data_IF_147524039541
#
_entry.id   IF_147524039541
#
_cell.length_a   1.000
_cell.length_b   1.000
_cell.length_c   1.000
_cell.angle_alpha   90.00
_cell.angle_beta   90.00
_cell.angle_gamma   90.00
#
_symmetry.space_group_name_H-M   'P 1'
#
loop_
_entity.id
_entity.type
_entity.pdbx_description
1 polymer ?
#
# COMPACT_ATOMS: atom_id res chain seq x y z
N UNK A 1 0.89 28.44 21.00
CA UNK A 1 1.31 28.43 19.83
C UNK A 1 0.59 27.00 18.87
N UNK A 2 -0.70 26.87 18.29
CA UNK A 2 -0.65 26.33 17.17
C UNK A 2 0.75 25.54 16.06
N UNK A 3 0.72 24.87 16.49
CA UNK A 3 1.86 23.92 15.00
C UNK A 3 0.73 23.83 13.88
N UNK A 4 0.64 24.75 13.06
CA UNK A 4 0.31 24.24 11.60
C UNK A 4 1.45 23.34 10.98
N UNK A 5 0.70 21.77 10.80
CA UNK A 5 1.62 21.01 10.10
C UNK A 5 1.93 21.33 8.63
N UNK A 6 3.24 21.11 8.55
CA UNK A 6 3.68 21.37 6.91
C UNK A 6 3.21 20.59 5.81
N UNK A 7 2.70 20.46 5.07
CA UNK A 7 2.53 19.17 4.26
C UNK A 7 3.50 19.47 2.83
N UNK A 8 3.54 18.27 2.63
CA UNK A 8 4.07 17.98 1.05
C UNK A 8 4.00 18.72 -0.06
N UNK A 9 3.92 19.31 -0.95
CA UNK A 9 3.43 19.76 -2.14
C UNK A 9 2.54 19.01 -2.90
N UNK A 10 1.58 18.95 -3.71
CA UNK A 10 0.40 18.28 -4.38
C UNK A 10 1.19 17.49 -5.34
N UNK A 11 2.43 17.79 -5.83
CA UNK A 11 2.84 16.64 -6.62
C UNK A 11 3.40 15.65 -5.97
N UNK A 12 4.10 15.81 -4.87
CA UNK A 12 4.57 14.64 -3.73
C UNK A 12 3.53 14.02 -3.41
N UNK A 13 2.29 14.67 -2.79
CA UNK A 13 0.94 13.82 -2.29
C UNK A 13 0.63 12.89 -3.17
N UNK A 14 0.73 13.51 -4.57
CA UNK A 14 -0.10 12.88 -5.99
C UNK A 14 0.64 11.32 -5.77
N UNK A 15 2.39 11.62 -6.01
CA UNK A 15 2.83 10.50 -6.09
C UNK A 15 2.98 9.65 -5.10
N UNK A 16 2.60 9.86 -3.49
CA UNK A 16 2.44 8.81 -2.49
C UNK A 16 1.35 8.27 -2.51
N UNK A 17 0.23 8.63 -3.10
CA UNK A 17 -0.86 8.47 -3.30
C UNK A 17 -0.97 7.18 -4.11
N UNK A 18 -0.41 7.45 -5.32
CA UNK A 18 -0.12 6.50 -6.53
C UNK A 18 0.59 5.39 -5.91
N UNK A 19 1.82 5.53 -5.28
CA UNK A 19 2.56 4.33 -5.08
C UNK A 19 1.55 3.63 -3.77
N UNK A 20 0.79 4.16 -2.56
CA UNK A 20 0.59 3.70 -2.15
C UNK A 20 -0.89 2.07 -2.24
N UNK A 21 -1.76 3.10 -3.36
CA UNK A 21 -2.53 2.30 -4.22
C UNK A 21 -2.54 1.66 -4.82
N UNK A 22 -1.24 1.72 -5.73
CA UNK A 22 0.15 0.21 -6.30
C UNK A 22 0.39 -0.84 -5.87
N UNK A 23 1.22 -0.56 -4.45
CA UNK A 23 1.88 -1.61 -3.77
C UNK A 23 0.55 -2.24 -3.11
N UNK A 24 -0.54 -1.86 -2.76
CA UNK A 24 -1.55 -2.40 -1.99
C UNK A 24 -2.58 -3.50 -2.97
N UNK A 25 -2.72 -2.67 -4.65
CA UNK A 25 -3.41 -3.37 -5.24
C UNK A 25 -1.99 -4.81 -6.07
N UNK A 26 -0.62 -4.46 -6.03
CA UNK A 26 -0.04 -5.56 -6.23
C UNK A 26 -0.01 -6.77 -5.26
N UNK A 27 0.08 -6.77 -4.10
CA UNK A 27 -0.15 -7.02 -2.57
C UNK A 27 -1.92 -7.87 -2.98
N UNK A 28 -2.53 -7.72 -3.22
CA UNK A 28 -4.06 -8.08 -3.30
C UNK A 28 -3.95 -9.44 -4.45
N UNK A 29 -3.64 -8.88 -5.79
CA UNK A 29 -3.24 -9.83 -7.05
C UNK A 29 -2.62 -11.10 -6.65
N UNK A 30 -1.37 -11.16 -5.49
CA UNK A 30 -0.95 -12.21 -5.08
C UNK A 30 -1.62 -13.27 -4.01
N UNK A 31 -2.38 -12.09 -3.17
CA UNK A 31 -3.37 -12.94 -2.46
C UNK A 31 -4.89 -13.80 -3.02
N UNK A 32 -4.81 -12.90 -4.19
CA UNK A 32 -6.59 -13.73 -4.90
C UNK A 32 -6.52 -15.11 -5.10
N UNK A 33 -5.71 -15.47 -5.58
CA UNK A 33 -6.04 -16.93 -5.95
C UNK A 33 -5.45 -17.99 -4.22
N UNK A 34 -5.22 -17.68 -3.66
CA UNK A 34 -5.55 -17.83 -1.81
C UNK A 34 -6.88 -18.13 -1.41
N UNK A 35 -7.80 -16.96 -2.41
CA UNK A 35 -8.46 -16.52 -1.76
C UNK A 35 -9.99 -17.43 -2.16
N UNK A 36 -10.65 -18.39 -1.40
CA UNK A 36 -11.58 -19.20 -1.92
C UNK A 36 -12.94 -18.71 -1.76
N UNK A 37 -13.92 -18.98 -2.99
CA UNK A 37 -15.46 -18.39 -3.11
C UNK A 37 -16.04 -18.20 -1.70
N UNK A 38 -16.45 -17.55 -1.35
CA UNK A 38 -17.46 -17.27 -0.22
C UNK A 38 -16.51 -16.95 1.72
N UNK A 39 -15.14 -17.39 0.96
CA UNK A 39 -14.21 -17.12 2.49
C UNK A 39 -14.10 -15.60 3.06
N UNK A 40 -13.35 -15.67 4.15
CA UNK A 40 -13.48 -14.14 5.11
C UNK A 40 -12.75 -13.77 4.52
N UNK A 41 -11.28 -13.81 4.05
CA UNK A 41 -10.18 -13.56 3.23
C UNK A 41 -10.90 -12.96 1.83
N UNK A 42 -11.64 -13.89 1.25
CA UNK A 42 -12.17 -13.27 -0.02
C UNK A 42 -13.04 -12.00 0.32
N UNK A 43 -13.94 -11.87 1.01
CA UNK A 43 -14.41 -10.41 0.98
C UNK A 43 -13.75 -9.29 1.97
N UNK A 44 -12.64 -9.59 2.85
CA UNK A 44 -11.41 -8.81 2.68
C UNK A 44 -11.00 -8.45 1.35
N UNK A 45 -10.56 -8.95 0.87
CA UNK A 45 -10.00 -8.51 -0.06
C UNK A 45 -10.31 -7.78 -1.28
N UNK A 46 -11.53 -8.25 -1.44
CA UNK A 46 -12.74 -7.88 -2.28
C UNK A 46 -12.95 -6.09 -1.83
N UNK A 47 -13.31 -6.07 -0.57
CA UNK A 47 -13.22 -4.42 0.06
C UNK A 47 -11.96 -3.52 -0.36
N UNK A 48 -10.88 -4.35 -0.36
CA UNK A 48 -9.31 -3.45 -0.06
C UNK A 48 -9.70 -3.12 -1.99
N UNK A 49 -10.02 -3.85 -2.59
CA UNK A 49 -10.07 -3.70 -4.21
C UNK A 49 -11.33 -2.49 -4.66
N UNK A 50 -12.50 -2.38 -3.78
CA UNK A 50 -13.53 -1.96 -4.07
C UNK A 50 -12.96 -0.28 -3.23
N UNK A 51 -12.23 -0.30 -2.75
CA UNK A 51 -11.34 1.08 -1.51
C UNK A 51 -10.36 1.79 -2.60
N UNK A 52 -9.64 0.83 -3.20
CA UNK A 52 -8.52 1.22 -4.08
C UNK A 52 -9.13 1.45 -5.38
N UNK A 53 -9.87 1.13 -5.75
CA UNK A 53 -11.36 1.67 -7.11
C UNK A 53 -11.59 3.13 -6.42
N UNK A 54 -11.84 3.47 -5.57
CA UNK A 54 -12.87 4.65 -4.97
C UNK A 54 -11.63 5.54 -4.91
N UNK A 55 -10.28 5.34 -3.87
CA UNK A 55 -9.32 6.25 -3.64
C UNK A 55 -8.35 6.81 -5.31
N UNK A 56 -8.58 5.91 -5.93
CA UNK A 56 -7.92 6.41 -7.58
C UNK A 56 -9.12 7.15 -8.07
N UNK A 57 -9.82 7.20 -7.86
CA UNK A 57 -10.61 8.10 -8.59
C UNK A 57 -10.08 9.60 -8.36
N UNK A 58 -9.62 9.88 -7.45
CA UNK A 58 -8.74 11.30 -6.66
C UNK A 58 -7.47 11.94 -7.54
N UNK A 59 -6.72 10.38 -8.12
CA UNK A 59 -5.64 10.35 -8.22
C UNK A 59 -5.84 10.44 -10.03
N UNK A 60 -6.81 10.13 -10.70
CA UNK A 60 -6.98 10.09 -11.80
C UNK A 60 -7.16 11.39 -12.44
N UNK A 61 -7.49 12.54 -11.77
CA UNK A 61 -7.93 13.84 -12.37
C UNK A 61 -7.02 14.32 -12.30
N UNK A 62 -5.19 14.42 -12.27
CA UNK A 62 -4.55 15.17 -12.76
C UNK A 62 -3.28 14.59 -13.45
N UNK A 63 -2.80 14.65 -14.83
CA UNK A 63 -1.81 13.83 -15.36
C UNK A 63 -0.41 13.52 -14.20
N UNK A 64 0.55 13.16 -14.03
CA UNK A 64 1.90 13.30 -13.48
C UNK A 64 3.02 13.75 -14.70
N UNK A 65 3.53 14.73 -13.67
CA UNK A 65 4.48 15.64 -14.25
C UNK A 65 5.35 14.64 -14.67
N UNK A 66 6.75 15.17 -15.86
CA UNK A 66 7.75 14.05 -16.04
C UNK A 66 8.57 13.98 -14.74
N UNK A 67 8.74 14.92 -13.40
CA UNK A 67 9.38 14.82 -12.57
C UNK A 67 9.16 13.73 -11.33
N UNK A 68 7.60 13.72 -11.41
CA UNK A 68 6.12 12.73 -10.38
C UNK A 68 6.57 11.48 -11.31
N UNK A 69 6.75 11.28 -12.51
CA UNK A 69 7.06 9.62 -13.16
C UNK A 69 8.30 9.32 -12.24
N UNK A 70 9.43 10.36 -12.77
CA UNK A 70 10.70 9.50 -12.47
C UNK A 70 10.79 9.31 -11.03
N UNK A 71 10.53 10.05 -9.86
CA UNK A 71 10.34 9.60 -8.92
C UNK A 71 9.50 8.29 -8.15
N UNK A 72 8.14 8.29 -9.22
CA UNK A 72 7.41 6.94 -8.93
C UNK A 72 8.30 5.64 -9.45
N UNK A 73 8.94 5.64 -10.76
CA UNK A 73 9.61 4.93 -11.42
C UNK A 73 11.31 4.58 -10.54
N UNK A 74 11.59 5.35 -9.69
CA UNK A 74 12.63 4.45 -8.50
C UNK A 74 11.88 4.04 -7.86
N UNK A 75 10.67 4.99 -6.93
CA UNK A 75 9.90 3.80 -6.03
C UNK A 75 9.51 2.32 -6.23
N UNK A 76 8.90 2.41 -7.35
CA UNK A 76 9.04 1.22 -8.02
C UNK A 76 9.54 -0.05 -8.04
N UNK A 77 10.91 0.61 -8.83
CA UNK A 77 12.51 -0.02 -8.87
C UNK A 77 12.28 -0.37 -7.20
N UNK A 78 12.59 0.13 -6.39
CA UNK A 78 13.03 -0.37 -5.17
C UNK A 78 12.27 -1.50 -4.45
N UNK A 79 10.80 -1.51 -4.71
CA UNK A 79 9.95 -2.31 -4.71
C UNK A 79 9.77 -3.55 -5.61
N UNK A 80 10.02 -3.67 -6.77
CA UNK A 80 10.77 -4.88 -7.81
C UNK A 80 11.16 -5.78 -6.97
N UNK A 81 12.98 -5.32 -6.55
CA UNK A 81 13.70 -6.28 -5.90
C UNK A 81 13.03 -6.78 -4.98
N UNK A 82 11.57 -6.86 -3.73
CA UNK A 82 11.03 -7.52 -3.31
C UNK A 82 9.75 -8.69 -3.63
N UNK A 83 9.63 -7.81 -5.14
CA UNK A 83 8.27 -8.65 -5.37
C UNK A 83 9.03 -9.63 -6.33
N UNK A 84 9.83 -9.93 -6.72
CA UNK A 84 10.43 -11.04 -7.61
C UNK A 84 10.66 -12.02 -6.35
N UNK A 85 9.93 -13.04 -6.64
CA UNK A 85 9.84 -14.07 -5.86
C UNK A 85 9.28 -15.86 -6.01
N UNK A 86 9.78 -15.46 -7.89
CA UNK A 86 9.20 -16.86 -8.52
C UNK A 86 10.55 -18.05 -7.65
N UNK A 87 12.09 -17.88 -7.25
CA UNK A 87 12.26 -18.33 -6.73
C UNK A 87 13.00 -19.01 -5.56
N UNK A 88 11.96 -18.43 -4.81
CA UNK A 88 11.65 -18.50 -3.37
C UNK A 88 10.55 -19.59 -3.30
N UNK A 89 11.17 -20.82 -2.17
CA UNK A 89 9.74 -21.60 -1.75
C UNK A 89 8.73 -20.99 -0.93
N UNK A 90 7.90 -21.66 -1.13
CA UNK A 90 5.94 -21.48 -0.71
C UNK A 90 6.53 -20.41 0.61
N UNK A 91 7.03 -20.73 1.97
CA UNK A 91 7.13 -20.28 2.95
C UNK A 91 7.88 -18.78 3.29
N UNK A 92 8.95 -18.88 2.67
CA UNK A 92 9.81 -17.71 2.55
C UNK A 92 9.03 -16.73 1.31
N UNK A 93 8.52 -16.80 0.17
CA UNK A 93 7.40 -16.08 -0.82
C UNK A 93 6.56 -15.91 0.31
N UNK A 94 5.99 -16.60 0.99
CA UNK A 94 4.55 -15.86 2.04
C UNK A 94 4.99 -14.79 3.10
N UNK A 95 6.28 -15.01 3.60
CA UNK A 95 7.07 -14.07 4.78
C UNK A 95 6.91 -12.79 3.92
N UNK A 96 7.93 -13.03 2.51
CA UNK A 96 7.79 -11.83 1.81
C UNK A 96 6.71 -10.69 1.32
N UNK A 97 5.51 -11.85 1.28
CA UNK A 97 4.20 -11.01 0.78
C UNK A 97 3.30 -10.57 1.87
N UNK A 98 3.82 -11.23 2.91
CA UNK A 98 3.29 -10.85 4.28
C UNK A 98 3.71 -9.40 4.58
N UNK A 99 5.23 -9.18 4.35
CA UNK A 99 5.99 -8.23 4.80
C UNK A 99 5.31 -6.81 3.95
N UNK A 100 5.60 -7.07 2.21
CA UNK A 100 4.84 -6.12 1.85
C UNK A 100 3.72 -5.58 1.60
N UNK A 101 2.56 -6.91 2.54
CA UNK A 101 1.31 -6.14 2.45
C UNK A 101 1.55 -5.01 4.27
N UNK A 102 2.29 -5.49 5.15
CA UNK A 102 2.49 -4.62 6.19
C UNK A 102 3.40 -3.09 5.80
N UNK A 103 4.30 -2.96 4.59
CA UNK A 103 4.79 -1.93 4.10
C UNK A 103 3.63 -1.15 3.09
N UNK A 104 2.77 -1.78 3.03
CA UNK A 104 1.41 -1.34 2.32
C UNK A 104 0.32 -0.37 2.85
N UNK A 105 0.65 -1.37 3.78
CA UNK A 105 -0.77 -0.40 5.28
C UNK A 105 0.58 0.91 5.31
N UNK A 106 1.69 0.94 5.81
CA UNK A 106 2.47 2.07 6.03
C UNK A 106 2.28 3.10 4.90
N UNK A 107 2.43 2.51 3.70
CA UNK A 107 2.19 3.73 3.04
C UNK A 107 1.02 4.31 2.80
N UNK A 108 -0.01 3.35 2.92
CA UNK A 108 -1.62 3.93 3.31
C UNK A 108 -1.95 4.62 4.25
N UNK A 109 -1.37 4.71 5.08
CA UNK A 109 -0.94 5.43 6.37
C UNK A 109 -0.10 6.76 6.31
N UNK A 110 0.61 6.73 5.75
CA UNK A 110 2.07 8.42 5.18
C UNK A 110 0.98 9.12 4.45
N UNK A 111 -0.07 8.41 3.75
CA UNK A 111 -0.51 9.28 2.79
C UNK A 111 -1.96 9.83 3.78
N UNK A 112 -2.23 8.66 4.80
CA UNK A 112 -3.05 9.55 5.58
C UNK A 112 -3.11 10.73 6.52
N UNK A 113 -2.20 10.57 7.11
CA UNK A 113 -0.76 10.99 7.86
C UNK A 113 -0.58 12.60 7.35
N UNK A 114 -0.26 13.06 5.47
CA UNK A 114 0.59 13.92 5.18
C UNK A 114 0.58 14.30 3.85
N UNK A 115 -0.84 13.58 3.25
CA UNK A 115 -1.35 13.98 1.81
C UNK A 115 -3.15 14.40 2.07
N UNK A 116 -2.91 15.78 2.40
CA UNK A 116 -4.19 16.07 2.72
C UNK A 116 -5.15 16.55 1.79
N UNK A 117 -4.67 16.70 0.48
CA UNK A 117 -5.51 16.55 -0.94
C UNK A 117 -6.21 15.67 -1.00
N UNK A 118 -5.69 14.35 -1.04
CA UNK A 118 -6.38 13.11 -1.10
C UNK A 118 -6.30 12.43 -0.68
N UNK A 119 -6.03 12.67 1.24
CA UNK A 119 -6.71 11.70 2.38
C UNK A 119 -7.66 12.20 3.37
N UNK A 120 -8.64 13.58 3.08
CA UNK A 120 -9.74 14.26 3.19
C UNK A 120 -10.74 13.75 3.12
N UNK A 121 -10.96 12.39 2.63
CA UNK A 121 -12.14 11.69 2.19
C UNK A 121 -12.41 10.52 3.03
N UNK A 122 -13.58 9.97 3.15
CA UNK A 122 -13.61 8.72 3.79
C UNK A 122 -12.86 7.45 3.29
N UNK A 123 -12.36 7.57 2.10
CA UNK A 123 -12.34 6.25 1.28
C UNK A 123 -11.19 5.44 1.20
N UNK A 124 -10.05 7.14 1.96
CA UNK A 124 -8.71 6.35 2.25
C UNK A 124 -8.50 5.93 3.41
N UNK A 125 -9.52 6.56 4.69
CA UNK A 125 -9.85 6.18 6.27
C UNK A 125 -9.97 4.66 6.30
N UNK A 126 -11.34 4.32 5.31
CA UNK A 126 -11.42 2.62 4.80
C UNK A 126 -10.95 1.91 4.08
N UNK A 127 -9.93 2.15 3.08
CA UNK A 127 -8.89 1.68 3.00
C UNK A 127 -7.70 1.45 3.83
N UNK A 128 -7.50 2.00 4.84
CA UNK A 128 -6.16 1.91 5.79
C UNK A 128 -6.73 1.33 6.98
N UNK A 129 -8.51 1.31 7.53
CA UNK A 129 -9.00 0.03 8.08
C UNK A 129 -8.79 -1.29 7.93
N UNK A 130 -9.07 -1.48 6.84
CA UNK A 130 -9.45 -2.66 5.97
C UNK A 130 -8.32 -2.94 5.21
N UNK A 131 -6.84 -2.76 5.25
CA UNK A 131 -5.66 -3.06 4.92
C UNK A 131 -5.20 -3.45 6.55
N UNK A 132 -5.26 -3.27 7.12
CA UNK A 132 -4.63 -3.14 8.77
C UNK A 132 -5.22 -4.15 8.89
N UNK A 133 -6.37 -5.05 9.17
CA UNK A 133 -7.07 -5.61 9.26
C UNK A 133 -6.56 -7.26 8.38
N UNK A 134 -6.09 -6.76 7.37
CA UNK A 134 -6.01 -7.76 6.83
C UNK A 134 -4.13 -7.86 7.36
N UNK A 135 -3.50 -6.94 7.45
CA UNK A 135 -2.06 -6.92 8.00
C UNK A 135 -1.76 -7.16 9.40
N UNK A 136 -3.20 -7.42 10.28
CA UNK A 136 -2.58 -7.80 11.38
C UNK A 136 -3.40 -9.36 11.30
N UNK A 137 -4.00 -9.93 10.69
CA UNK A 137 -4.68 -11.57 10.49
C UNK A 137 -2.82 -12.03 9.80
N UNK A 138 -2.28 -11.40 8.89
CA UNK A 138 -0.89 -12.26 8.55
C UNK A 138 0.27 -11.96 9.57
N UNK A 139 0.28 -11.06 10.28
CA UNK A 139 1.01 -10.82 11.58
C UNK A 139 0.94 -11.77 12.64
N UNK A 140 0.07 -12.50 13.14
CA UNK A 140 -0.40 -13.36 13.74
C UNK A 140 -0.09 -15.21 13.19
N UNK A 141 0.33 -14.89 11.52
CA UNK A 141 0.71 -16.14 11.23
C UNK A 141 2.18 -15.97 11.14
N UNK A 142 2.94 -14.37 10.55
CA UNK A 142 4.26 -14.34 10.53
C UNK A 142 4.79 -13.29 11.12
N UNK A 143 5.29 -14.11 12.54
CA UNK A 143 5.76 -13.13 13.16
C UNK A 143 6.78 -12.24 12.72
N UNK A 144 7.22 -10.98 12.72
CA UNK A 144 8.45 -10.05 12.72
C UNK A 144 8.35 -9.79 10.72
N UNK A 145 6.80 -10.21 9.99
CA UNK A 145 6.82 -9.27 9.34
C UNK A 145 6.54 -7.54 9.25
N UNK A 146 6.23 -7.69 10.06
CA UNK A 146 5.77 -5.98 10.69
C UNK A 146 7.21 -5.28 10.70
N UNK A 147 8.55 -5.42 10.83
CA UNK A 147 9.57 -5.04 10.97
C UNK A 147 10.49 -5.40 9.78
N UNK A 148 9.88 -6.28 8.72
CA UNK A 148 10.80 -6.43 7.53
C UNK A 148 9.77 -5.91 6.68
N UNK A 149 8.19 -5.23 6.78
CA UNK A 149 7.59 -4.56 6.04
C UNK A 149 7.91 -3.07 6.28
N UNK A 150 8.04 -2.96 7.53
CA UNK A 150 8.54 -1.23 7.88
C UNK A 150 10.13 -0.79 7.07
N UNK A 151 11.11 -1.78 6.75
CA UNK A 151 12.26 -2.01 6.28
C UNK A 151 12.28 -1.91 4.91
N UNK A 152 11.34 -2.50 3.82
CA UNK A 152 10.86 -2.03 2.50
C UNK A 152 10.11 -1.20 2.34
N UNK A 153 9.36 -0.34 3.31
CA UNK A 153 8.87 1.06 3.50
C UNK A 153 9.80 2.38 3.74
N UNK A 154 10.55 1.96 4.56
CA UNK A 154 11.37 2.93 4.63
C UNK A 154 12.84 3.06 2.85
N UNK A 155 12.42 2.06 2.60
CA UNK A 155 13.80 2.30 1.03
C UNK A 155 13.30 2.54 0.17
N UNK A 156 11.45 2.51 -0.31
CA UNK A 156 10.88 3.12 -1.19
C UNK A 156 9.92 4.03 -0.85
N UNK A 157 10.12 4.74 0.13
CA UNK A 157 9.15 5.83 0.72
C UNK A 157 9.59 7.06 0.09
#
# INVERSE_FOLDING_TARGET
>A
MTYAPTYPNPGVQHTRAVLALTATQACLEVFRPAANCGTALKRQLDKISRWIADCAQQTRKKPLSAGAKRDLDKRFHALEEYMITEDMDDETRFRRWAALVWAALTFVEDVCNTCPVYARCPEWRYLRQTVNTLAEGLRKLEPGMDEEGTRIYEEAA
#
